data_IF_465587084985
#
_entry.id   IF_465587084985
#
_cell.length_a   1.000
_cell.length_b   1.000
_cell.length_c   1.000
_cell.angle_alpha   90.00
_cell.angle_beta   90.00
_cell.angle_gamma   90.00
#
_symmetry.space_group_name_H-M   'P 1'
#
loop_
_entity.id
_entity.type
_entity.pdbx_description
1 polymer ?
#
# COMPACT_ATOMS: atom_id res chain seq x y z
N UNK A 1 2.39 8.94 -5.67
CA UNK A 1 2.53 7.76 -5.72
C UNK A 1 2.18 7.45 -4.02
N UNK A 2 1.91 6.34 -3.63
CA UNK A 2 1.92 6.28 -2.30
C UNK A 2 1.64 5.05 -2.26
N UNK A 3 2.91 4.55 -1.17
CA UNK A 3 2.96 3.51 -0.13
C UNK A 3 2.28 2.80 1.04
N UNK A 4 1.11 2.16 1.25
CA UNK A 4 0.54 1.46 2.35
C UNK A 4 1.28 0.34 3.34
N UNK A 5 1.96 0.21 4.09
CA UNK A 5 2.94 -0.60 4.75
C UNK A 5 2.13 -1.01 6.40
N UNK A 6 1.63 -2.50 6.31
CA UNK A 6 1.56 -3.47 7.41
C UNK A 6 2.70 -2.89 8.18
N UNK A 7 2.70 -2.68 9.43
CA UNK A 7 3.93 -3.18 10.68
C UNK A 7 3.99 -3.71 11.07
N UNK A 8 3.01 -5.20 11.57
CA UNK A 8 2.85 -6.17 12.10
C UNK A 8 4.32 -6.58 12.18
N UNK A 9 5.20 -7.28 13.43
CA UNK A 9 6.14 -8.26 13.42
C UNK A 9 6.20 -9.27 12.84
N UNK A 10 5.13 -9.95 11.84
CA UNK A 10 5.57 -10.48 11.18
C UNK A 10 5.74 -10.35 9.94
N UNK A 11 5.67 -9.29 9.27
CA UNK A 11 6.04 -8.47 8.00
C UNK A 11 7.56 -7.88 7.79
N UNK A 12 8.33 -8.00 9.25
CA UNK A 12 9.88 -7.98 8.95
C UNK A 12 10.64 -8.45 7.14
N UNK A 13 10.36 -9.54 7.59
CA UNK A 13 11.11 -9.80 6.26
C UNK A 13 10.43 -9.30 5.21
N UNK A 14 9.25 -9.32 4.63
CA UNK A 14 8.56 -8.46 3.84
C UNK A 14 9.26 -7.35 3.72
N UNK A 15 9.23 -6.21 4.79
CA UNK A 15 9.51 -4.95 4.75
C UNK A 15 10.98 -5.48 4.52
N UNK A 16 11.42 -5.90 4.54
CA UNK A 16 13.39 -5.92 4.56
C UNK A 16 13.44 -5.84 2.74
N UNK A 17 12.42 -7.13 1.97
CA UNK A 17 12.34 -6.92 1.18
C UNK A 17 11.96 -5.93 0.05
N UNK A 18 11.01 -5.73 0.31
CA UNK A 18 10.37 -4.10 0.01
C UNK A 18 12.13 -2.90 0.18
N UNK A 19 12.62 -2.89 1.14
CA UNK A 19 13.46 -1.90 1.37
C UNK A 19 14.98 -2.69 0.52
N UNK A 20 14.47 -3.69 0.51
CA UNK A 20 16.20 -4.04 -0.81
C UNK A 20 15.94 -3.43 -2.37
N UNK A 21 14.53 -3.79 -2.80
CA UNK A 21 13.84 -3.57 -3.79
C UNK A 21 13.57 -1.65 -4.23
N UNK A 22 12.98 -1.26 -3.27
CA UNK A 22 12.88 -0.23 -3.49
C UNK A 22 13.22 1.06 -4.09
N UNK A 23 14.60 0.86 -3.87
CA UNK A 23 15.45 1.72 -5.05
C UNK A 23 15.90 1.65 -6.50
N UNK A 24 15.66 0.42 -6.53
CA UNK A 24 15.44 0.24 -7.92
C UNK A 24 13.83 -0.03 -9.12
N UNK A 25 12.90 0.05 -7.95
CA UNK A 25 11.48 0.58 -8.09
C UNK A 25 11.34 1.81 -8.45
N UNK A 26 11.70 3.19 -7.28
CA UNK A 26 11.83 4.36 -7.36
C UNK A 26 12.39 4.86 -8.52
N UNK A 27 13.51 4.26 -9.02
CA UNK A 27 14.23 4.61 -10.19
C UNK A 27 13.69 4.34 -11.51
N UNK A 28 13.02 2.87 -11.56
CA UNK A 28 12.75 2.80 -13.22
C UNK A 28 11.06 3.42 -13.35
N UNK A 29 10.77 3.57 -12.12
CA UNK A 29 9.15 4.32 -11.89
C UNK A 29 9.57 6.50 -12.63
N UNK A 30 10.67 6.59 -11.78
CA UNK A 30 11.27 8.15 -12.15
C UNK A 30 11.88 8.46 -13.31
N UNK A 31 12.17 6.89 -14.16
CA UNK A 31 12.73 6.75 -15.93
C UNK A 31 11.59 6.99 -16.88
N UNK A 32 10.06 6.26 -16.09
CA UNK A 32 9.19 6.30 -16.67
C UNK A 32 8.51 7.46 -16.88
N UNK A 33 8.07 7.74 -15.25
CA UNK A 33 6.89 8.90 -15.54
C UNK A 33 7.43 10.25 -14.61
N UNK A 34 9.06 10.74 -14.82
CA UNK A 34 9.85 11.61 -13.81
C UNK A 34 8.85 13.26 -14.23
N UNK A 35 7.87 13.14 -15.41
CA UNK A 35 6.86 14.59 -15.75
C UNK A 35 5.64 14.39 -15.14
N UNK A 36 5.41 13.25 -14.77
CA UNK A 36 3.56 13.13 -13.70
C UNK A 36 3.73 12.58 -12.40
N UNK A 37 4.71 11.66 -11.75
CA UNK A 37 4.74 11.55 -10.25
C UNK A 37 5.67 12.87 -9.63
N UNK A 38 4.83 13.54 -9.13
CA UNK A 38 5.32 14.82 -8.31
C UNK A 38 5.03 14.80 -6.78
N UNK A 39 4.33 13.92 -6.33
CA UNK A 39 4.54 13.60 -4.96
C UNK A 39 4.72 12.24 -4.33
N UNK A 40 5.35 11.92 -3.69
CA UNK A 40 5.43 10.24 -2.89
C UNK A 40 5.04 10.65 -1.56
N UNK A 41 4.21 9.73 -1.44
CA UNK A 41 3.65 9.38 0.20
C UNK A 41 4.32 7.98 0.93
N UNK A 42 4.21 8.11 2.33
CA UNK A 42 5.03 6.89 2.77
C UNK A 42 3.63 6.67 4.35
N UNK A 43 2.79 5.60 4.28
CA UNK A 43 1.65 5.27 5.23
C UNK A 43 2.01 4.54 5.67
N UNK A 44 2.10 4.15 7.06
CA UNK A 44 2.14 3.38 7.34
C UNK A 44 0.87 2.39 8.57
N UNK A 45 0.32 1.27 8.78
CA UNK A 45 -0.63 0.90 9.50
C UNK A 45 -0.10 -0.19 10.76
N UNK A 46 -0.41 -0.12 11.83
CA UNK A 46 -0.61 -1.51 12.86
C UNK A 46 -2.21 -1.45 13.34
N UNK A 47 -2.07 -2.01 14.60
CA UNK A 47 -3.27 -2.65 15.06
C UNK A 47 -4.40 -1.35 15.54
N UNK A 48 -3.35 -0.30 15.88
CA UNK A 48 -4.27 0.84 16.38
C UNK A 48 -4.58 2.02 15.62
N UNK A 49 -3.62 2.26 14.67
CA UNK A 49 -3.62 3.35 13.87
C UNK A 49 -2.74 3.14 12.69
N UNK A 50 -3.17 4.76 11.69
CA UNK A 50 -2.72 4.89 10.83
C UNK A 50 -1.64 6.21 10.67
N UNK A 51 -0.16 6.09 10.35
CA UNK A 51 0.52 7.27 10.21
C UNK A 51 1.07 7.53 8.97
N UNK A 52 1.22 8.80 8.83
CA UNK A 52 2.18 9.00 7.94
C UNK A 52 3.54 9.66 8.13
N UNK A 53 4.31 8.61 7.42
CA UNK A 53 5.84 8.60 7.72
C UNK A 53 6.51 9.91 6.91
N UNK A 54 6.05 9.79 5.34
CA UNK A 54 6.70 10.74 4.52
C UNK A 54 5.86 11.16 3.68
N UNK A 55 6.13 12.46 3.61
CA UNK A 55 5.15 13.34 2.03
C UNK A 55 6.33 14.51 1.80
N UNK A 56 6.38 14.20 0.38
CA UNK A 56 6.82 15.37 -0.44
C UNK A 56 7.52 14.64 -1.68
N UNK A 57 8.33 15.38 -2.55
CA UNK A 57 8.52 15.43 -3.74
C UNK A 57 9.92 14.61 -4.15
N UNK A 58 10.63 14.14 -2.61
CA UNK A 58 12.28 13.91 -3.03
C UNK A 58 12.15 12.20 -3.26
N UNK A 59 12.60 11.73 -4.14
CA UNK A 59 12.10 10.23 -4.24
C UNK A 59 13.22 9.28 -3.58
N UNK A 60 14.35 10.37 -3.35
CA UNK A 60 15.52 9.28 -2.24
C UNK A 60 14.99 9.49 -0.91
N UNK A 61 14.43 10.68 -0.65
CA UNK A 61 13.80 10.64 0.92
C UNK A 61 12.66 9.47 1.24
N UNK A 62 12.19 9.58 0.04
CA UNK A 62 11.05 8.45 0.06
C UNK A 62 11.58 7.08 -0.15
N UNK A 63 12.44 6.69 -0.73
CA UNK A 63 13.45 5.67 -0.48
C UNK A 63 14.04 5.37 1.13
N UNK A 64 14.67 6.36 1.42
CA UNK A 64 15.33 6.47 3.22
C UNK A 64 14.35 5.64 4.05
N UNK A 65 13.04 6.58 3.46
CA UNK A 65 11.79 6.53 4.65
C UNK A 65 11.03 5.21 4.77
N UNK A 66 11.18 4.27 3.79
CA UNK A 66 10.95 3.23 3.57
C UNK A 66 12.06 2.38 4.38
N UNK A 67 13.04 2.28 3.78
CA UNK A 67 14.10 1.35 4.07
C UNK A 67 14.32 1.95 6.01
N UNK A 68 14.16 3.04 6.61
CA UNK A 68 13.89 3.66 8.13
C UNK A 68 12.83 3.02 8.91
N UNK A 69 11.80 2.29 8.05
CA UNK A 69 10.56 1.62 8.50
C UNK A 69 10.99 -0.03 8.61
N UNK A 70 11.37 0.06 7.41
CA UNK A 70 12.09 -2.14 7.42
C UNK A 70 13.14 -2.00 9.04
N UNK A 71 14.20 -0.80 8.66
CA UNK A 71 15.07 -1.33 9.84
C UNK A 71 14.19 -1.00 11.21
N UNK A 72 13.48 -0.14 11.39
CA UNK A 72 12.95 0.55 12.79
C UNK A 72 11.70 0.07 12.86
N UNK A 73 10.97 -1.73 12.38
CA UNK A 73 10.08 -1.83 12.43
C UNK A 73 8.82 -1.46 14.21
N UNK A 74 10.12 -1.80 15.21
CA UNK A 74 9.37 -2.02 16.47
C UNK A 74 9.30 -0.30 16.63
N UNK A 75 9.31 0.42 16.18
CA UNK A 75 9.08 1.78 16.39
C UNK A 75 7.56 2.25 15.83
N UNK A 76 7.33 1.35 14.81
CA UNK A 76 5.94 1.32 14.43
C UNK A 76 4.91 0.38 14.65
N UNK A 77 5.37 -0.53 15.10
CA UNK A 77 4.34 -1.70 15.26
C UNK A 77 3.87 -1.71 16.66
N UNK A 78 2.96 -2.35 16.99
CA UNK A 78 1.51 -1.84 17.97
C UNK A 78 1.56 -3.21 18.14
N UNK A 79 0.99 -3.82 19.80
CA UNK A 79 0.73 -5.17 20.14
C UNK A 79 -0.77 -5.63 19.58
N UNK A 80 -1.02 -6.49 18.77
CA UNK A 80 -1.52 -6.53 17.36
C UNK A 80 -2.06 -8.38 17.87
N UNK A 81 -3.15 -8.47 19.29
CA UNK A 81 -3.40 -10.05 19.39
C UNK A 81 -4.60 -10.59 18.18
N UNK A 82 -5.56 -9.78 17.55
CA UNK A 82 -6.28 -10.09 16.91
C UNK A 82 -5.98 -9.89 15.28
N UNK A 83 -4.55 -10.19 15.18
CA UNK A 83 -4.05 -10.19 14.11
C UNK A 83 -4.96 -9.02 12.68
N UNK A 84 -5.52 -7.74 12.99
CA UNK A 84 -6.00 -6.49 12.37
C UNK A 84 -5.25 -5.04 12.34
N UNK A 85 -5.34 -4.67 11.41
CA UNK A 85 -4.45 -3.29 11.23
C UNK A 85 -5.46 -2.20 10.67
N UNK A 86 -5.05 -1.44 10.54
CA UNK A 86 -5.97 -0.52 10.61
C UNK A 86 -5.90 0.04 8.97
N UNK A 87 -6.10 -0.85 7.96
CA UNK A 87 -6.07 -0.81 6.51
C UNK A 87 -6.91 0.52 5.86
N UNK A 88 -7.95 0.85 6.33
CA UNK A 88 -9.05 1.57 5.57
C UNK A 88 -8.06 3.00 6.20
N UNK A 89 -8.53 3.28 7.54
CA UNK A 89 -7.62 4.26 7.79
C UNK A 89 -6.54 4.49 7.04
N UNK A 90 -5.63 3.85 7.28
CA UNK A 90 -3.74 3.98 6.14
C UNK A 90 -4.44 4.05 4.01
N UNK A 91 -5.42 3.85 3.83
CA UNK A 91 -5.30 3.87 2.35
C UNK A 91 -6.11 5.37 2.39
N UNK A 92 -7.01 5.44 3.11
CA UNK A 92 -7.96 7.03 3.33
C UNK A 92 -6.93 8.19 3.36
N UNK A 93 -5.92 8.10 4.46
CA UNK A 93 -4.80 8.52 4.66
C UNK A 93 -3.78 8.85 3.51
N UNK A 94 -3.91 7.87 3.03
CA UNK A 94 -2.58 7.69 1.46
C UNK A 94 -3.55 8.24 0.57
N UNK A 95 -4.82 8.14 0.21
CA UNK A 95 -5.76 8.92 -0.45
C UNK A 95 -5.74 10.49 -0.99
N UNK A 96 -6.12 10.84 0.82
CA UNK A 96 -5.79 12.45 0.92
C UNK A 96 -4.86 12.87 0.50
N UNK A 97 -3.56 11.97 0.74
CA UNK A 97 -2.18 12.61 0.19
C UNK A 97 -1.47 12.52 -1.46
N UNK A 98 -2.34 11.69 -1.68
CA UNK A 98 -2.21 11.26 -2.89
C UNK A 98 -2.75 12.49 -4.12
N UNK A 99 -2.58 12.59 -4.91
CA UNK A 99 -2.70 13.50 -5.96
C UNK A 99 -3.43 13.07 -6.64
N UNK A 100 -4.40 14.03 -7.91
CA UNK A 100 -5.25 12.98 -8.49
C UNK A 100 -4.98 12.53 -9.58
N UNK A 101 -5.51 11.11 -10.19
CA UNK A 101 -5.00 10.01 -10.85
C UNK A 101 -3.83 9.68 -10.91
N UNK A 102 -3.48 9.63 -9.26
CA UNK A 102 -2.67 8.54 -9.18
C UNK A 102 -2.77 6.74 -8.50
N UNK A 103 -2.00 6.44 -7.72
CA UNK A 103 -1.74 5.06 -7.36
C UNK A 103 -1.45 4.81 -6.22
N UNK A 104 -2.31 4.25 -5.32
CA UNK A 104 -1.76 3.61 -4.07
C UNK A 104 -1.57 2.59 -3.95
N UNK A 105 -0.74 1.76 -3.26
CA UNK A 105 -0.50 0.65 -2.95
C UNK A 105 -0.03 -0.04 -1.36
N UNK A 106 -1.23 -1.01 -1.16
CA UNK A 106 -1.27 -1.60 0.36
C UNK A 106 -0.42 -3.07 0.25
N UNK A 107 0.65 -2.83 1.19
CA UNK A 107 1.45 -4.12 1.15
C UNK A 107 1.01 -4.77 3.01
N UNK A 108 0.20 -5.66 2.77
CA UNK A 108 -0.15 -6.22 4.07
C UNK A 108 -0.23 -7.89 4.38
N UNK A 109 0.23 -8.03 5.68
CA UNK A 109 -0.35 -9.94 6.28
C UNK A 109 -1.73 -9.91 6.90
N UNK A 110 -2.15 -8.90 7.10
CA UNK A 110 -3.36 -9.04 8.03
C UNK A 110 -4.57 -8.28 7.08
N UNK A 111 -5.76 -8.64 7.35
CA UNK A 111 -7.04 -7.73 7.05
C UNK A 111 -7.27 -6.57 8.12
N UNK A 112 -8.09 -5.84 7.52
CA UNK A 112 -8.62 -4.45 8.18
C UNK A 112 -9.92 -4.78 9.74
N UNK A 113 -9.97 -3.78 10.22
CA UNK A 113 -10.88 -3.71 11.29
C UNK A 113 -12.16 -3.44 10.57
N UNK A 114 -12.83 -3.74 9.97
CA UNK A 114 -14.45 -3.09 9.55
C UNK A 114 -15.27 -1.80 10.37
N UNK A 115 -14.66 -0.83 9.61
CA UNK A 115 -15.00 0.61 10.51
C UNK A 115 -15.47 1.31 9.36
N UNK A 116 -16.16 1.74 9.69
CA UNK A 116 -17.27 3.56 8.83
C UNK A 116 -16.24 3.84 7.89
N UNK A 117 -15.19 4.14 7.82
CA UNK A 117 -14.18 4.49 6.79
C UNK A 117 -14.79 4.38 5.74
N UNK A 118 -14.93 3.16 5.31
CA UNK A 118 -14.96 2.70 3.99
C UNK A 118 -15.66 3.88 3.53
N UNK A 119 -16.86 4.04 3.88
CA UNK A 119 -18.04 5.23 2.82
C UNK A 119 -17.11 5.90 2.37
N UNK A 120 -16.06 6.66 3.40
CA UNK A 120 -15.08 8.00 2.88
C UNK A 120 -14.34 7.76 1.97
N UNK A 121 -13.61 6.32 2.00
CA UNK A 121 -12.73 5.87 1.69
C UNK A 121 -13.26 5.68 0.08
N UNK A 122 -14.03 5.39 -0.48
CA UNK A 122 -14.65 4.85 -1.71
C UNK A 122 -14.72 6.08 -2.42
N UNK A 123 -15.76 6.71 -1.94
CA UNK A 123 -15.96 8.41 -2.29
C UNK A 123 -14.70 9.34 -2.66
N UNK A 124 -13.82 9.65 -1.77
CA UNK A 124 -12.74 10.51 -1.95
C UNK A 124 -11.95 9.77 -3.09
N UNK A 125 -11.76 7.92 -3.10
CA UNK A 125 -10.99 7.27 -4.21
C UNK A 125 -11.51 7.45 -5.57
N UNK A 126 -12.77 7.90 -5.79
CA UNK A 126 -13.61 8.09 -6.74
C UNK A 126 -13.67 9.33 -6.91
N UNK A 127 -13.33 10.11 -6.46
CA UNK A 127 -13.89 11.60 -6.41
C UNK A 127 -12.01 12.24 -7.16
N UNK A 128 -11.14 11.28 -6.91
CA UNK A 128 -10.00 12.00 -6.94
C UNK A 128 -9.21 10.56 -7.80
N UNK A 129 -10.16 9.88 -8.43
CA UNK A 129 -9.84 8.61 -9.39
C UNK A 129 -8.51 8.13 -8.80
N UNK A 130 -8.39 7.65 -7.72
CA UNK A 130 -7.18 7.18 -7.52
C UNK A 130 -7.37 5.90 -7.48
N UNK A 131 -6.25 4.59 -8.10
CA UNK A 131 -6.69 3.36 -8.45
C UNK A 131 -6.12 2.96 -6.29
N UNK A 132 -6.64 2.38 -6.26
CA UNK A 132 -6.30 1.17 -5.20
C UNK A 132 -6.27 -0.35 -5.57
N UNK A 133 -4.76 -0.43 -4.75
CA UNK A 133 -4.00 -1.79 -5.47
C UNK A 133 -3.41 -2.50 -4.03
N UNK A 134 -4.58 -3.87 -3.29
CA UNK A 134 -3.99 -4.41 -2.50
C UNK A 134 -3.25 -5.60 -2.74
N UNK A 135 -2.06 -5.88 -1.87
CA UNK A 135 -1.20 -6.79 -2.23
C UNK A 135 -0.66 -7.46 -0.62
N UNK A 136 -1.17 -8.85 -1.16
CA UNK A 136 -1.36 -9.58 0.18
C UNK A 136 -0.43 -10.39 0.46
N UNK A 137 0.41 -10.15 1.79
CA UNK A 137 1.85 -10.77 1.38
C UNK A 137 1.68 -11.99 2.03
N UNK A 138 2.14 -13.00 1.49
CA UNK A 138 1.90 -14.52 2.41
C UNK A 138 1.18 -15.25 0.76
N UNK A 139 1.11 -16.51 0.92
CA UNK A 139 0.16 -17.67 0.48
C UNK A 139 -1.74 -17.37 1.01
N UNK A 140 -1.79 -16.88 2.54
CA UNK A 140 -2.39 -16.43 2.91
C UNK A 140 -2.54 -15.42 4.25
N UNK A 141 -3.30 -14.20 4.11
CA UNK A 141 -3.06 -13.53 5.59
C UNK A 141 -3.72 -13.67 6.63
N UNK A 142 -3.46 -13.02 7.60
CA UNK A 142 -4.44 -13.22 8.48
C UNK A 142 -5.54 -12.38 8.81
N UNK A 143 -6.70 -13.30 8.56
CA UNK A 143 -7.83 -12.53 8.83
C UNK A 143 -9.30 -13.74 8.91
N UNK A 144 -10.41 -12.97 9.24
CA UNK A 144 -11.66 -14.24 9.70
C UNK A 144 -11.33 -14.97 8.82
N UNK A 145 -11.86 -16.60 9.58
CA UNK A 145 -12.37 -17.88 8.81
C UNK A 145 -12.70 -17.57 7.59
N UNK A 146 -14.16 -16.80 7.52
CA UNK A 146 -14.60 -17.00 6.36
C UNK A 146 -13.83 -16.51 4.97
N UNK A 147 -13.11 -15.55 5.38
CA UNK A 147 -12.33 -15.09 4.21
C UNK A 147 -11.48 -15.68 3.81
N UNK A 148 -11.03 -17.34 4.35
CA UNK A 148 -10.10 -18.10 4.07
C UNK A 148 -8.73 -17.82 3.31
N UNK A 149 -8.01 -16.80 4.54
CA UNK A 149 -6.70 -16.63 3.93
C UNK A 149 -6.54 -15.24 2.94
N UNK A 150 -7.38 -14.77 2.39
CA UNK A 150 -7.75 -13.90 1.62
C UNK A 150 -8.23 -12.10 2.46
N UNK A 151 -8.06 -10.73 1.62
CA UNK A 151 -8.80 -9.85 1.78
C UNK A 151 -10.09 -10.31 1.99
N UNK A 152 -11.04 -9.24 3.06
CA UNK A 152 -12.64 -9.43 3.02
C UNK A 152 -13.14 -8.34 1.49
N UNK A 153 -13.94 -9.49 1.21
CA UNK A 153 -14.58 -9.31 -0.04
C UNK A 153 -14.88 -7.25 -0.24
N UNK A 154 -15.54 -6.80 0.85
CA UNK A 154 -15.58 -5.51 0.61
C UNK A 154 -14.22 -4.84 0.02
N UNK A 155 -12.96 -5.23 0.63
CA UNK A 155 -11.73 -4.27 0.05
C UNK A 155 -11.78 -5.12 -1.31
N UNK A 156 -11.57 -6.02 -1.65
CA UNK A 156 -12.05 -6.59 -2.77
C UNK A 156 -11.79 -5.79 -4.25
N UNK A 157 -13.48 -6.05 -3.15
CA UNK A 157 -14.53 -4.99 -4.30
C UNK A 157 -13.91 -3.53 -4.52
N UNK A 158 -13.84 -2.62 -3.42
CA UNK A 158 -13.12 -1.29 -3.65
C UNK A 158 -12.17 -1.49 -4.61
N UNK A 159 -11.01 -2.40 -4.72
CA UNK A 159 -10.21 -2.61 -5.26
C UNK A 159 -10.46 -2.37 -6.78
N UNK A 160 -11.67 -3.36 -7.08
CA UNK A 160 -11.88 -3.48 -8.44
C UNK A 160 -12.46 -2.13 -9.08
N UNK A 161 -13.73 -1.71 -8.04
CA UNK A 161 -14.65 -0.32 -8.42
C UNK A 161 -13.75 0.58 -8.89
N UNK A 162 -12.58 0.51 -8.02
CA UNK A 162 -11.31 2.03 -7.91
C UNK A 162 -10.45 1.67 -9.77
N UNK A 163 -10.16 0.71 -10.26
CA UNK A 163 -9.85 -0.06 -11.10
C UNK A 163 -8.59 -0.54 -10.97
N UNK A 164 -8.36 -1.02 -9.55
CA UNK A 164 -7.51 -1.34 -8.81
C UNK A 164 -7.27 -2.82 -9.31
N UNK A 165 -6.20 -3.74 -8.45
CA UNK A 165 -6.12 -5.31 -8.48
C UNK A 165 -5.71 -5.73 -7.29
N UNK A 166 -6.19 -6.87 -6.73
CA UNK A 166 -5.63 -7.66 -5.23
C UNK A 166 -5.13 -8.62 -5.69
N UNK A 167 -3.53 -8.92 -4.99
CA UNK A 167 -2.50 -9.87 -5.34
C UNK A 167 -1.74 -10.52 -4.79
N UNK A 168 -1.97 -11.68 -4.23
CA UNK A 168 -1.58 -12.46 -3.00
C UNK A 168 0.30 -12.94 -3.31
N UNK A 169 0.84 -12.83 -2.69
CA UNK A 169 2.63 -13.12 -3.09
C UNK A 169 3.10 -13.22 -1.53
N UNK A 170 4.27 -14.82 -1.96
CA UNK A 170 5.51 -14.72 -1.42
C UNK A 170 6.91 -13.78 -1.61
N UNK A 171 6.79 -13.34 -2.68
CA UNK A 171 7.90 -12.13 -3.00
C UNK A 171 7.60 -10.91 -3.52
N UNK A 172 7.44 -10.38 -2.05
CA UNK A 172 6.50 -8.65 -2.45
C UNK A 172 7.61 -7.71 -3.25
N UNK A 173 8.90 -7.97 -3.11
CA UNK A 173 9.49 -6.96 -4.33
C UNK A 173 9.19 -7.03 -5.27
N UNK A 174 9.01 -8.38 -5.86
CA UNK A 174 8.55 -8.60 -7.54
C UNK A 174 7.09 -7.46 -8.02
N UNK A 175 6.12 -7.60 -7.19
CA UNK A 175 4.93 -6.37 -7.42
C UNK A 175 5.55 -5.24 -7.95
N UNK A 176 6.86 -4.32 -6.53
CA UNK A 176 6.85 -3.28 -7.16
C UNK A 176 7.22 -3.18 -8.91
N UNK A 177 7.56 -4.37 -9.77
CA UNK A 177 8.05 -4.42 -10.94
C UNK A 177 6.78 -4.99 -11.78
N UNK A 178 5.82 -5.75 -11.20
CA UNK A 178 4.57 -5.56 -12.29
C UNK A 178 3.75 -4.53 -12.06
N UNK A 179 3.46 -4.15 -11.30
CA UNK A 179 2.94 -2.55 -11.22
C UNK A 179 3.57 -1.33 -11.98
N UNK A 180 4.95 -1.81 -12.44
CA UNK A 180 5.42 -1.02 -13.73
C UNK A 180 4.83 -0.96 -14.92
N UNK A 181 4.48 -2.42 -15.64
CA UNK A 181 3.95 -2.99 -16.82
C UNK A 181 2.17 -1.95 -16.74
N UNK A 182 1.49 -2.42 -15.14
CA UNK A 182 -0.17 -1.87 -15.17
C UNK A 182 0.18 -0.66 -15.03
N UNK A 183 1.19 0.12 -14.77
CA UNK A 183 0.82 1.90 -15.04
C UNK A 183 1.11 2.25 -16.36
N UNK A 184 1.90 1.43 -17.05
CA UNK A 184 2.07 1.47 -18.49
C UNK A 184 0.81 1.01 -19.41
N UNK A 185 0.31 0.05 -18.91
CA UNK A 185 -0.52 -0.56 -19.80
C UNK A 185 -1.92 0.46 -19.74
N UNK A 186 -1.98 1.27 -18.51
CA UNK A 186 -3.27 2.45 -18.41
C UNK A 186 -3.14 3.50 -19.24
N UNK A 187 -1.60 3.69 -19.46
CA UNK A 187 -1.19 5.22 -20.45
C UNK A 187 -1.40 4.87 -22.00
N UNK A 188 -1.59 3.71 -22.07
CA UNK A 188 -1.75 3.33 -24.33
C UNK A 188 -3.02 3.46 -23.88
N UNK A 189 -4.10 4.47 -23.23
CA UNK A 189 -5.54 4.79 -23.68
C UNK A 189 -5.63 6.36 -23.85
N UNK A 190 -4.74 6.82 -24.52
CA UNK A 190 -5.40 8.47 -24.53
C UNK A 190 -5.03 8.58 -26.11
#
# INVERSE_FOLDING_TARGET
MSLVLSVRDTMQATLTSISNGITDFVRDVQDSSSKWIKTWNLVVVNSQNATMVYTGSSPNDFVKSVQMVANNLNSYSSPNPNCSVAIEAGLLLATYASQPRSAVYLFADSDGGNDDTFVTLFSTATEYQITLNLIGVGNTICTAPENNGQFPLYLQSLSAMTSGFVYMTTKPAMVSYRSHLSLQSSCECA
#
